data_IF_915599305271
#
_entry.id   IF_915599305271
#
_cell.length_a   1.000
_cell.length_b   1.000
_cell.length_c   1.000
_cell.angle_alpha   90.00
_cell.angle_beta   90.00
_cell.angle_gamma   90.00
#
_symmetry.space_group_name_H-M   'P 1'
#
loop_
_entity.id
_entity.type
_entity.pdbx_description
1 polymer ?
#
# COMPACT_ATOMS: atom_id res chain seq x y z
N UNK A 1 13.64 2.24 -26.94
CA UNK A 1 13.24 1.57 -26.34
C UNK A 1 11.56 2.61 -26.64
N UNK A 2 10.62 2.21 -27.05
CA UNK A 2 9.20 2.92 -26.74
C UNK A 2 9.19 2.75 -25.25
N UNK A 3 8.81 3.96 -24.45
CA UNK A 3 8.21 3.87 -23.37
C UNK A 3 6.61 3.27 -23.22
N UNK A 4 6.34 1.61 -22.71
CA UNK A 4 5.04 1.52 -23.17
C UNK A 4 4.22 2.21 -21.83
N UNK A 5 3.26 2.87 -22.39
CA UNK A 5 2.44 3.56 -21.58
C UNK A 5 1.27 2.45 -20.76
N UNK A 6 1.27 2.80 -19.17
CA UNK A 6 0.03 2.03 -19.31
C UNK A 6 -1.00 2.57 -19.75
N UNK A 7 -1.81 1.03 -20.04
CA UNK A 7 -3.42 1.26 -21.00
C UNK A 7 -4.31 0.88 -19.74
N UNK A 8 -5.38 0.84 -19.91
CA UNK A 8 -6.93 0.70 -19.08
C UNK A 8 -6.57 -0.56 -18.73
N UNK A 9 -6.88 -1.60 -19.60
CA UNK A 9 -6.56 -2.88 -19.09
C UNK A 9 -5.50 -2.86 -18.07
N UNK A 10 -4.56 -2.48 -17.60
CA UNK A 10 -3.60 -2.79 -16.68
C UNK A 10 -3.99 -2.87 -15.35
N UNK A 11 -5.60 -1.97 -15.54
CA UNK A 11 -6.40 -2.06 -14.10
C UNK A 11 -6.87 -3.47 -13.63
N UNK A 12 -6.84 -4.43 -14.74
CA UNK A 12 -7.59 -5.93 -14.80
C UNK A 12 -6.45 -6.73 -13.85
N UNK A 13 -6.73 -8.17 -14.34
CA UNK A 13 -6.54 -9.12 -13.93
C UNK A 13 -5.15 -9.36 -15.19
N UNK A 14 -3.79 -10.00 -14.44
CA UNK A 14 -2.90 -10.06 -15.80
C UNK A 14 -2.11 -11.33 -16.29
N UNK A 15 -2.18 -11.72 -17.57
CA UNK A 15 -2.14 -13.23 -17.82
C UNK A 15 -0.62 -13.52 -17.30
N UNK A 16 -0.08 -14.58 -16.44
CA UNK A 16 0.64 -14.67 -15.80
C UNK A 16 1.47 -15.45 -16.48
N UNK A 17 2.86 -15.36 -16.44
CA UNK A 17 3.96 -16.30 -16.81
C UNK A 17 4.03 -17.16 -16.61
N UNK A 18 5.19 -18.21 -16.73
CA UNK A 18 5.34 -19.48 -16.54
C UNK A 18 6.34 -19.52 -14.94
N UNK A 19 6.65 -18.36 -14.40
CA UNK A 19 7.21 -17.73 -12.83
C UNK A 19 6.53 -18.76 -11.87
N UNK A 20 7.46 -19.17 -11.47
CA UNK A 20 7.00 -19.71 -9.84
C UNK A 20 6.50 -19.29 -8.99
N UNK A 21 7.11 -17.71 -8.93
CA UNK A 21 6.96 -16.86 -7.55
C UNK A 21 6.72 -15.44 -8.64
N UNK A 22 5.32 -15.48 -9.69
CA UNK A 22 4.76 -14.95 -10.39
C UNK A 22 3.65 -14.45 -9.32
N UNK A 23 3.17 -13.12 -9.08
CA UNK A 23 2.27 -12.30 -8.00
C UNK A 23 1.51 -11.02 -8.55
N UNK A 24 0.37 -11.41 -8.36
CA UNK A 24 -0.35 -9.82 -8.57
C UNK A 24 -1.00 -9.06 -7.42
N UNK A 25 -1.02 -7.82 -7.12
CA UNK A 25 -1.08 -7.08 -5.93
C UNK A 25 -1.82 -6.24 -6.15
N UNK A 26 -3.38 -6.11 -5.37
CA UNK A 26 -4.08 -4.93 -5.36
C UNK A 26 -4.19 -4.74 -4.14
N UNK A 27 -3.76 -2.93 -4.04
CA UNK A 27 -3.26 -2.39 -2.43
C UNK A 27 -4.13 -1.09 -2.63
N UNK A 28 -4.80 -0.97 -1.39
CA UNK A 28 -6.35 0.18 -0.84
C UNK A 28 -6.17 0.35 0.63
N UNK A 29 -5.10 1.72 0.73
CA UNK A 29 -4.48 2.00 2.40
C UNK A 29 -4.57 3.24 2.20
N UNK A 30 -5.70 4.00 3.47
CA UNK A 30 -6.35 4.97 3.34
C UNK A 30 -6.39 5.25 4.49
N UNK A 31 -6.44 6.69 4.79
CA UNK A 31 -7.00 7.41 6.32
C UNK A 31 -7.49 8.62 6.18
N UNK A 32 -8.48 8.52 6.87
CA UNK A 32 -9.24 9.89 7.83
C UNK A 32 -8.66 10.51 8.74
N UNK A 33 -8.02 11.58 9.34
CA UNK A 33 -7.49 11.93 10.39
C UNK A 33 -8.14 12.54 11.29
N UNK A 34 -9.76 12.92 10.65
CA UNK A 34 -10.75 13.65 11.23
C UNK A 34 -11.36 12.92 11.92
N UNK A 35 -11.75 11.64 11.76
CA UNK A 35 -12.54 11.32 12.66
C UNK A 35 -11.80 9.89 12.95
N UNK A 36 -10.13 9.53 12.65
CA UNK A 36 -8.85 8.51 13.00
C UNK A 36 -9.72 7.50 12.90
N UNK A 37 -10.15 7.09 11.14
CA UNK A 37 -10.45 6.46 10.96
C UNK A 37 -9.01 5.72 9.80
N UNK A 38 -8.98 4.13 9.60
CA UNK A 38 -8.04 3.59 8.44
C UNK A 38 -8.94 3.02 8.04
N UNK A 39 -8.49 2.75 6.99
CA UNK A 39 -8.69 1.33 6.25
C UNK A 39 -7.78 0.81 5.57
N UNK A 40 -7.87 -1.02 5.02
CA UNK A 40 -6.92 -1.73 4.43
C UNK A 40 -6.94 -2.81 3.86
N UNK A 41 -7.01 -3.24 2.45
CA UNK A 41 -7.00 -3.73 1.61
C UNK A 41 -6.20 -4.47 0.77
N UNK A 42 -5.49 -5.32 1.29
CA UNK A 42 -4.53 -6.03 0.31
C UNK A 42 -5.37 -7.22 -0.50
N UNK A 43 -5.22 -7.36 -1.95
CA UNK A 43 -5.44 -8.57 -2.43
C UNK A 43 -4.00 -9.19 -2.92
N UNK A 44 -4.45 -10.35 -2.46
CA UNK A 44 -3.19 -11.01 -3.61
C UNK A 44 -3.46 -12.21 -4.79
N UNK A 45 -3.18 -12.25 -5.98
CA UNK A 45 -3.45 -13.71 -6.82
C UNK A 45 -1.87 -14.36 -7.03
N UNK A 46 -1.81 -16.10 -6.92
CA UNK A 46 -0.68 -16.37 -6.65
C UNK A 46 -0.72 -17.66 -7.71
N UNK A 47 -0.84 -17.55 -9.02
CA UNK A 47 -1.28 -18.53 -9.71
C UNK A 47 -0.42 -20.11 -9.87
N UNK A 48 0.54 -19.77 -9.18
CA UNK A 48 1.43 -21.03 -9.17
C UNK A 48 1.07 -22.35 -7.87
N UNK A 49 0.04 -21.58 -6.90
CA UNK A 49 -0.07 -22.07 -6.04
C UNK A 49 -2.12 -22.35 -6.10
N UNK A 50 -2.86 -21.21 -6.78
CA UNK A 50 -3.78 -21.67 -7.47
C UNK A 50 -4.82 -21.18 -6.32
N UNK A 51 -4.18 -20.03 -5.44
CA UNK A 51 -4.96 -19.47 -5.00
C UNK A 51 -4.76 -17.43 -4.83
N UNK A 52 -5.68 -17.28 -3.88
CA UNK A 52 -6.05 -15.74 -4.00
C UNK A 52 -6.12 -15.53 -2.35
N UNK A 53 -5.97 -14.49 -1.98
CA UNK A 53 -5.48 -14.03 -0.96
C UNK A 53 -6.39 -12.35 -0.42
N UNK A 54 -7.00 -12.63 0.33
CA UNK A 54 -7.67 -10.92 1.26
C UNK A 54 -6.81 -11.09 2.44
N UNK A 55 -6.34 -9.67 2.57
CA UNK A 55 -5.84 -9.24 3.81
C UNK A 55 -7.08 -7.89 4.14
N UNK A 56 -7.96 -7.75 5.14
CA UNK A 56 -8.56 -6.46 5.20
C UNK A 56 -8.21 -5.81 6.79
N UNK A 57 -8.26 -4.86 7.07
CA UNK A 57 -8.23 -3.90 8.16
C UNK A 57 -8.78 -2.59 8.72
N UNK A 58 -9.36 -2.81 9.69
CA UNK A 58 -9.72 -1.48 10.10
C UNK A 58 -9.42 -0.64 11.41
N UNK A 59 -9.36 0.38 11.41
CA UNK A 59 -9.68 1.00 12.90
C UNK A 59 -10.42 1.94 13.10
N UNK A 60 -11.43 2.16 13.62
CA UNK A 60 -12.40 3.28 13.62
C UNK A 60 -13.07 3.21 15.09
N UNK A 61 -13.15 4.43 15.28
CA UNK A 61 -13.66 4.88 16.68
C UNK A 61 -13.14 4.30 17.71
N UNK A 62 -11.56 3.94 17.86
CA UNK A 62 -10.70 3.47 18.49
C UNK A 62 -10.55 1.81 18.37
N UNK A 63 -11.35 1.17 17.87
CA UNK A 63 -11.55 -0.36 17.55
C UNK A 63 -10.75 -0.34 16.35
N UNK A 64 -10.44 -1.88 16.09
CA UNK A 64 -9.43 -2.48 15.06
C UNK A 64 -10.01 -3.56 15.02
N UNK A 65 -10.33 -4.12 13.80
CA UNK A 65 -10.71 -5.34 13.69
C UNK A 65 -9.94 -5.73 12.64
N UNK A 66 -9.08 -7.23 12.05
CA UNK A 66 -8.61 -7.67 10.93
C UNK A 66 -8.91 -9.24 10.19
N UNK A 67 -8.96 -9.48 9.56
CA UNK A 67 -8.97 -10.57 8.81
C UNK A 67 -8.20 -11.12 7.66
N UNK A 68 -7.74 -12.13 7.28
CA UNK A 68 -6.91 -12.69 6.20
C UNK A 68 -7.67 -13.32 5.86
N UNK A 69 -8.45 -14.10 4.72
CA UNK A 69 -9.06 -14.61 3.67
C UNK A 69 -8.37 -15.23 2.82
N UNK A 70 -7.61 -16.69 2.43
CA UNK A 70 -7.28 -17.30 1.73
C UNK A 70 -8.47 -17.87 0.66
N UNK A 71 -8.29 -18.30 -0.65
CA UNK A 71 -9.37 -18.74 -1.32
C UNK A 71 -8.51 -19.57 -2.15
N UNK A 72 -9.00 -20.73 -2.43
CA UNK A 72 -8.57 -20.99 -3.89
C UNK A 72 -9.17 -21.28 -5.27
N UNK A 73 -8.56 -20.51 -5.88
CA UNK A 73 -8.56 -19.81 -7.03
C UNK A 73 -7.41 -19.29 -7.81
N UNK A 74 -8.28 -18.34 -9.46
CA UNK A 74 -6.82 -17.26 -9.92
C UNK A 74 -7.64 -16.31 -9.95
N UNK A 75 -9.01 -15.73 -9.19
CA UNK A 75 -9.28 -14.05 -9.83
C UNK A 75 -9.63 -13.65 -7.96
N UNK A 76 -8.52 -12.56 -8.07
CA UNK A 76 -8.97 -12.16 -6.39
C UNK A 76 -9.45 -11.36 -6.16
N UNK A 77 -10.39 -10.82 -7.49
CA UNK A 77 -12.12 -10.10 -6.91
C UNK A 77 -13.19 -10.90 -6.69
N UNK A 78 -12.95 -12.33 -6.71
CA UNK A 78 -13.56 -13.18 -6.78
C UNK A 78 -13.44 -14.39 -5.36
N UNK A 79 -13.40 -13.11 -3.84
CA UNK A 79 -12.49 -13.51 -2.85
C UNK A 79 -14.44 -13.31 -1.47
N UNK A 80 -14.60 -13.91 -1.24
CA UNK A 80 -15.97 -13.81 -0.61
C UNK A 80 -15.71 -12.64 0.86
N UNK A 81 -17.16 -11.89 0.64
CA UNK A 81 -16.80 -10.41 1.32
C UNK A 81 -16.41 -9.50 0.94
N UNK A 82 -15.19 -10.04 -0.31
CA UNK A 82 -14.53 -8.78 -0.70
C UNK A 82 -15.35 -8.39 -1.89
N UNK A 83 -15.23 -7.12 -2.73
CA UNK A 83 -15.68 -6.58 -3.93
C UNK A 83 -15.21 -5.25 -4.63
N UNK A 84 -14.85 -5.39 -4.89
CA UNK A 84 -13.92 -4.58 -6.17
C UNK A 84 -14.26 -4.42 -7.21
N UNK A 85 -14.64 -3.14 -7.62
CA UNK A 85 -15.15 -2.65 -8.81
C UNK A 85 -14.19 -1.47 -9.42
N UNK A 86 -14.14 -1.71 -10.23
CA UNK A 86 -13.03 -0.69 -11.72
C UNK A 86 -14.49 -0.29 -12.54
N UNK A 87 -14.81 0.98 -11.74
CA UNK A 87 -15.75 1.87 -12.46
C UNK A 87 -14.70 2.45 -13.30
N UNK A 88 -13.78 2.83 -13.26
CA UNK A 88 -13.27 4.05 -14.44
C UNK A 88 -12.17 3.52 -14.20
N UNK A 89 -10.84 3.18 -15.44
CA UNK A 89 -9.24 2.79 -14.90
C UNK A 89 -8.54 3.48 -14.44
N UNK A 90 -8.02 3.75 -13.39
CA UNK A 90 -6.68 4.35 -12.95
C UNK A 90 -7.68 6.01 -12.37
N UNK A 91 -8.95 5.91 -11.79
CA UNK A 91 -9.95 7.20 -11.92
C UNK A 91 -10.66 6.75 -10.52
N UNK A 92 -11.73 5.73 -10.78
CA UNK A 92 -12.51 5.68 -10.26
C UNK A 92 -12.82 3.93 -9.58
N UNK A 93 -13.02 3.63 -8.42
CA UNK A 93 -13.34 2.16 -7.94
C UNK A 93 -14.43 2.58 -6.86
N UNK A 94 -14.89 1.49 -6.99
CA UNK A 94 -15.83 1.01 -5.34
C UNK A 94 -15.69 -0.37 -4.96
N UNK A 95 -15.25 0.10 -3.50
CA UNK A 95 -14.57 -0.84 -2.84
C UNK A 95 -15.19 -1.12 -1.24
N UNK A 96 -15.54 -2.66 -1.56
CA UNK A 96 -16.06 -2.99 -0.43
C UNK A 96 -15.69 -4.17 0.30
N UNK A 97 -15.80 -4.20 1.72
CA UNK A 97 -15.15 -5.45 2.55
C UNK A 97 -16.68 -5.62 3.48
N UNK A 98 -16.87 -7.19 3.89
CA UNK A 98 -17.81 -7.38 5.12
C UNK A 98 -17.09 -8.61 5.38
N UNK A 99 -16.62 -8.87 6.22
CA UNK A 99 -15.73 -9.91 6.62
C UNK A 99 -16.06 -10.00 8.27
N UNK A 100 -15.77 -11.47 9.08
CA UNK A 100 -15.31 -11.40 10.21
C UNK A 100 -14.36 -11.30 10.94
N UNK A 101 -13.98 -10.99 12.22
CA UNK A 101 -12.59 -10.98 12.08
C UNK A 101 -12.23 -10.25 13.68
N UNK A 102 -11.44 -9.84 14.27
CA UNK A 102 -10.90 -9.91 15.10
C UNK A 102 -9.96 -8.69 15.40
N UNK A 103 -9.92 -8.14 16.69
CA UNK A 103 -8.78 -7.39 17.37
C UNK A 103 -7.47 -8.23 18.09
N UNK A 104 -6.46 -8.55 17.45
CA UNK A 104 -5.09 -9.06 18.46
C UNK A 104 -4.42 -8.19 19.59
N UNK A 105 -5.43 -6.84 19.91
CA UNK A 105 -5.62 -6.01 20.90
C UNK A 105 -3.95 -4.89 20.38
N UNK A 106 -3.64 -3.93 21.51
CA UNK A 106 -2.91 -3.23 21.12
C UNK A 106 -1.29 -4.37 21.23
N UNK A 107 -0.66 -3.75 20.17
CA UNK A 107 0.49 -4.38 19.63
C UNK A 107 0.83 -6.05 19.21
N UNK A 108 -1.00 -6.53 18.43
CA UNK A 108 -1.43 -7.14 17.35
C UNK A 108 -0.77 -7.31 16.73
N UNK A 109 -0.77 -8.60 15.89
CA UNK A 109 -0.76 -8.79 14.40
C UNK A 109 -1.92 -8.33 13.43
N UNK A 110 -2.27 -8.17 12.13
CA UNK A 110 -3.25 -8.58 11.91
C UNK A 110 -3.89 -9.98 11.87
N UNK A 111 -5.10 -10.43 12.20
CA UNK A 111 -5.30 -11.29 12.67
C UNK A 111 -5.43 -12.78 11.19
N UNK A 112 -4.98 -13.65 10.94
CA UNK A 112 -4.81 -14.74 10.47
C UNK A 112 -5.98 -15.75 10.06
N UNK A 113 -7.10 -15.04 10.18
CA UNK A 113 -8.57 -15.85 10.27
C UNK A 113 -9.92 -14.66 10.03
N UNK A 114 -10.86 -15.61 9.84
CA UNK A 114 -11.99 -14.95 9.31
C UNK A 114 -13.08 -15.48 10.55
N UNK A 115 -13.34 -16.24 11.25
CA UNK A 115 -14.09 -16.83 11.98
C UNK A 115 -14.12 -16.08 13.33
N UNK A 116 -13.25 -14.80 13.70
CA UNK A 116 -13.37 -13.62 14.30
C UNK A 116 -14.96 -13.70 15.00
N UNK A 117 -15.32 -13.26 15.99
CA UNK A 117 -16.48 -12.58 16.46
C UNK A 117 -17.12 -11.53 16.47
N UNK A 118 -16.42 -10.73 15.60
CA UNK A 118 -16.63 -8.98 15.51
C UNK A 118 -16.50 -9.07 14.06
N UNK A 119 -17.88 -8.17 13.17
CA UNK A 119 -18.24 -7.96 11.59
C UNK A 119 -17.37 -6.72 11.60
N UNK A 120 -16.74 -6.51 10.54
CA UNK A 120 -15.99 -5.43 9.99
C UNK A 120 -16.06 -5.07 8.69
N UNK A 121 -15.42 -3.86 8.06
CA UNK A 121 -15.62 -3.73 7.12
C UNK A 121 -15.80 -2.11 6.40
N UNK A 122 -16.08 -2.07 5.60
CA UNK A 122 -16.00 -1.17 4.89
C UNK A 122 -16.76 -0.64 3.45
N UNK A 123 -17.78 0.27 3.03
CA UNK A 123 -17.95 0.75 1.48
C UNK A 123 -17.53 1.64 1.06
N UNK A 124 -17.16 1.71 0.08
CA UNK A 124 -16.02 3.10 -0.06
C UNK A 124 -16.03 3.07 -2.03
N UNK A 125 -16.57 4.34 -2.01
CA UNK A 125 -16.37 4.92 -3.38
C UNK A 125 -14.42 5.30 -2.79
N UNK A 126 -14.33 5.35 -4.16
CA UNK A 126 -12.75 5.70 -4.09
C UNK A 126 -12.09 6.22 -5.43
N UNK A 127 -11.62 7.67 -5.45
CA UNK A 127 -11.27 8.35 -6.68
C UNK A 127 -10.03 8.84 -6.96
N UNK A 128 -9.57 9.26 -8.26
CA UNK A 128 -8.40 10.03 -8.63
C UNK A 128 -8.31 11.30 -9.67
N UNK A 129 -7.39 12.07 -9.49
CA UNK A 129 -7.64 12.68 -10.79
C UNK A 129 -6.42 13.24 -11.06
N UNK A 130 -5.09 12.38 -10.59
CA UNK A 130 -3.64 12.20 -11.01
C UNK A 130 -3.21 11.32 -11.99
N UNK A 131 -2.71 10.89 -13.10
CA UNK A 131 -2.65 10.12 -13.98
C UNK A 131 -1.64 9.04 -12.77
N UNK A 132 -1.77 7.43 -13.43
CA UNK A 132 -1.34 6.61 -12.52
C UNK A 132 0.67 6.91 -12.52
N UNK A 133 1.26 6.52 -11.57
CA UNK A 133 2.88 6.70 -11.18
C UNK A 133 3.28 5.64 -12.20
N UNK A 134 3.84 5.39 -12.81
CA UNK A 134 4.53 4.16 -13.61
C UNK A 134 5.60 3.86 -13.31
N UNK A 135 6.30 3.22 -12.08
CA UNK A 135 7.38 2.39 -11.90
C UNK A 135 8.23 2.32 -13.06
N UNK A 136 8.44 1.55 -14.00
CA UNK A 136 8.85 0.65 -15.06
C UNK A 136 10.39 1.51 -15.51
N UNK A 137 9.94 2.95 -15.65
CA UNK A 137 11.10 3.70 -15.82
C UNK A 137 12.17 3.67 -14.71
N UNK A 138 11.94 3.87 -13.55
CA UNK A 138 12.74 3.97 -12.33
C UNK A 138 13.34 2.43 -11.84
N UNK A 139 12.32 1.26 -12.06
CA UNK A 139 12.98 0.08 -11.76
C UNK A 139 14.01 -0.51 -12.98
N UNK A 140 13.94 0.04 -14.19
CA UNK A 140 14.95 -0.26 -15.59
C UNK A 140 15.83 1.14 -14.74
N UNK A 141 15.79 1.71 -14.50
CA UNK A 141 16.85 2.26 -14.04
C UNK A 141 17.91 2.16 -12.84
N UNK A 142 17.22 1.37 -11.35
CA UNK A 142 18.00 0.82 -10.56
C UNK A 142 18.67 -0.59 -10.92
N UNK A 143 18.39 -1.27 -12.20
CA UNK A 143 18.42 -2.44 -12.57
C UNK A 143 18.29 -3.68 -12.06
N UNK A 144 16.78 -3.25 -11.25
CA UNK A 144 16.05 -3.98 -10.13
C UNK A 144 14.59 -4.78 -11.28
N UNK A 145 14.74 -5.38 -12.23
CA UNK A 145 13.70 -5.88 -12.09
C UNK A 145 13.26 -7.68 -11.58
N UNK A 146 13.89 -7.85 -11.04
CA UNK A 146 13.35 -8.40 -9.58
C UNK A 146 12.66 -8.16 -8.48
N UNK A 147 12.68 -7.30 -7.90
CA UNK A 147 11.91 -6.49 -6.66
C UNK A 147 10.05 -5.78 -7.21
N UNK A 148 10.34 -5.13 -8.87
CA UNK A 148 9.03 -3.94 -9.30
C UNK A 148 9.84 -4.55 -10.85
N UNK A 149 8.68 -5.42 -11.55
CA UNK A 149 8.59 -4.97 -13.22
C UNK A 149 7.92 -3.75 -13.45
N UNK A 150 6.34 -4.31 -13.51
CA UNK A 150 5.19 -3.81 -13.56
C UNK A 150 4.58 -3.40 -12.55
N UNK A 151 4.04 -2.20 -11.98
CA UNK A 151 3.68 -1.33 -10.54
C UNK A 151 3.54 0.10 -11.12
N UNK A 152 2.48 0.46 -10.74
CA UNK A 152 1.81 1.78 -10.69
C UNK A 152 1.33 2.32 -9.35
N UNK A 153 1.21 3.29 -9.10
CA UNK A 153 0.53 3.97 -7.55
C UNK A 153 -0.09 5.05 -8.32
N UNK A 154 -1.33 5.41 -7.65
CA UNK A 154 -2.54 6.70 -7.82
C UNK A 154 -3.06 7.19 -6.78
N UNK A 155 -2.50 8.08 -6.28
CA UNK A 155 -3.12 8.99 -4.97
C UNK A 155 -4.56 9.08 -5.13
N UNK A 156 -5.71 8.82 -4.52
CA UNK A 156 -6.69 9.25 -4.26
C UNK A 156 -7.75 9.47 -3.27
N UNK A 157 -8.79 10.44 -3.40
CA UNK A 157 -10.00 10.38 -2.38
C UNK A 157 -10.64 9.35 -1.85
N UNK A 158 -11.17 8.91 -0.93
CA UNK A 158 -12.00 7.92 -0.41
C UNK A 158 -12.86 8.68 0.36
N UNK A 159 -14.33 7.96 0.15
CA UNK A 159 -15.48 8.47 1.01
C UNK A 159 -16.04 7.16 1.24
N UNK A 160 -17.29 6.90 2.25
CA UNK A 160 -17.83 6.33 2.37
C UNK A 160 -18.24 5.53 4.03
N UNK A 161 -18.30 4.52 4.48
CA UNK A 161 -18.67 3.88 5.60
C UNK A 161 -18.01 2.98 6.07
N UNK A 162 -17.43 2.74 7.00
CA UNK A 162 -16.11 1.89 7.99
C UNK A 162 -16.99 1.40 9.72
N UNK A 163 -16.71 -0.17 9.40
CA UNK A 163 -17.65 -0.36 10.64
C UNK A 163 -16.69 -1.42 11.18
N UNK A 164 -16.75 -1.77 12.60
CA UNK A 164 -15.95 -2.67 13.35
C UNK A 164 -17.08 -2.73 14.38
N UNK A 165 -17.64 -4.17 14.80
CA UNK A 165 -18.64 -4.45 15.90
C UNK A 165 -19.57 -3.31 15.27
N UNK A 166 -20.56 -2.86 16.84
CA UNK A 166 -21.24 -1.95 16.88
C UNK A 166 -20.74 -0.28 16.49
N UNK A 167 -19.53 -0.15 16.43
CA UNK A 167 -18.98 0.88 15.53
C UNK A 167 -18.84 1.04 14.25
N UNK A 168 -19.50 2.10 13.81
CA UNK A 168 -19.72 2.75 12.43
C UNK A 168 -19.78 4.31 12.23
N UNK A 169 -18.40 4.86 10.97
CA UNK A 169 -18.67 6.49 10.89
C UNK A 169 -18.50 6.24 9.49
N UNK A 170 -19.25 7.48 8.69
CA UNK A 170 -19.02 8.12 7.97
C UNK A 170 -17.28 8.67 7.63
N UNK A 171 -16.72 8.40 6.99
CA UNK A 171 -15.76 8.63 6.73
C UNK A 171 -15.19 9.66 5.28
N UNK A 172 -14.04 10.62 5.02
CA UNK A 172 -13.82 11.19 4.06
C UNK A 172 -12.30 10.69 4.12
N UNK A 173 -11.44 10.78 3.13
CA UNK A 173 -9.64 10.57 3.47
C UNK A 173 -9.31 10.39 2.15
N UNK A 174 -7.55 10.40 2.91
CA UNK A 174 -6.61 10.22 1.35
C UNK A 174 -6.22 8.66 1.61
N UNK A 175 -5.73 8.40 0.26
CA UNK A 175 -5.99 7.02 -0.11
C UNK A 175 -5.23 6.61 -1.09
N UNK A 176 -4.04 5.58 -0.99
CA UNK A 176 -3.13 5.37 -2.11
C UNK A 176 -3.58 3.92 -3.05
N UNK A 177 -3.60 3.89 -3.79
CA UNK A 177 -4.24 2.82 -4.39
C UNK A 177 -2.58 2.27 -5.46
N UNK A 178 -2.05 1.24 -4.41
CA UNK A 178 -0.99 0.63 -5.13
C UNK A 178 -1.53 -1.06 -5.96
N UNK A 179 -0.92 -1.01 -7.26
CA UNK A 179 -1.24 -1.95 -8.35
C UNK A 179 0.28 -2.85 -8.70
N UNK A 180 0.26 -3.85 -8.99
CA UNK A 180 1.60 -4.46 -9.11
C UNK A 180 1.56 -6.05 -9.57
N UNK A 181 2.25 -6.44 -10.53
CA UNK A 181 2.41 -7.50 -10.88
C UNK A 181 3.89 -8.09 -11.81
N UNK A 182 3.66 -9.52 -11.74
CA UNK A 182 5.12 -9.90 -12.19
C UNK A 182 5.77 -11.01 -10.89
N UNK A 183 6.85 -11.68 -11.79
CA UNK A 183 7.86 -11.91 -10.92
C UNK A 183 8.21 -11.19 -9.76
N UNK A 184 8.32 -11.73 -8.42
CA UNK A 184 9.19 -11.16 -7.25
C UNK A 184 9.58 -11.91 -6.56
N UNK A 185 10.67 -11.55 -5.82
CA UNK A 185 11.79 -11.89 -5.30
C UNK A 185 12.18 -10.84 -3.84
N UNK A 186 11.10 -10.92 -3.04
CA UNK A 186 11.80 -9.88 -1.82
C UNK A 186 12.56 -10.20 -0.66
N UNK A 187 13.36 -11.46 -1.17
CA UNK A 187 13.86 -12.06 -0.10
C UNK A 187 15.56 -11.50 -0.89
N UNK A 188 15.81 -10.77 -1.72
CA UNK A 188 17.22 -9.82 -2.16
C UNK A 188 17.47 -8.71 -1.66
N UNK A 189 16.89 -7.70 -1.07
CA UNK A 189 17.34 -6.88 -0.17
C UNK A 189 16.66 -6.99 1.58
N UNK A 190 17.49 -6.58 2.12
CA UNK A 190 17.63 -7.09 3.85
C UNK A 190 17.16 -5.86 4.68
N UNK A 191 16.12 -4.93 4.06
CA UNK A 191 15.16 -4.17 4.26
C UNK A 191 15.29 -3.39 3.05
N UNK A 192 13.45 -2.86 3.17
CA UNK A 192 12.82 -1.76 2.34
C UNK A 192 11.99 -1.13 3.41
N UNK A 193 11.76 0.13 2.90
CA UNK A 193 10.53 1.12 3.24
C UNK A 193 9.88 1.52 1.69
N UNK A 194 8.21 1.46 1.74
CA UNK A 194 7.95 1.65 0.78
C UNK A 194 6.83 2.95 0.95
N UNK A 195 7.06 4.16 0.47
CA UNK A 195 6.80 5.31 1.30
C UNK A 195 6.21 6.33 0.30
N UNK A 196 4.88 5.58 -0.09
CA UNK A 196 3.91 6.82 -0.77
C UNK A 196 3.08 7.95 0.21
N UNK A 197 3.29 9.05 -0.30
CA UNK A 197 2.21 10.09 0.53
C UNK A 197 1.68 11.21 -0.52
N UNK A 198 0.15 10.85 0.30
CA UNK A 198 -0.89 11.74 -0.85
C UNK A 198 -0.75 13.28 -0.34
N UNK A 199 -1.31 14.23 -0.99
CA UNK A 199 -1.51 15.78 -0.39
C UNK A 199 -2.53 16.44 -1.40
N UNK A 200 -3.10 17.57 -0.76
CA UNK A 200 -3.78 18.87 -1.08
C UNK A 200 -4.83 17.98 -2.03
N UNK A 201 -5.64 17.43 -1.36
CA UNK A 201 -7.02 16.22 -2.06
C UNK A 201 -6.55 15.58 -2.77
N UNK A 202 -5.52 14.88 -3.14
CA UNK A 202 -4.89 13.69 -3.92
C UNK A 202 -4.50 14.36 -5.28
N UNK A 203 -4.27 15.97 -5.03
CA UNK A 203 -3.43 16.31 -6.43
C UNK A 203 -1.98 16.39 -6.46
N UNK A 204 -1.32 15.92 -5.54
CA UNK A 204 0.11 16.55 -5.60
C UNK A 204 0.42 14.57 -4.54
N UNK A 205 1.24 13.97 -5.15
CA UNK A 205 1.52 12.90 -4.80
C UNK A 205 3.08 12.61 -4.77
N UNK A 206 4.17 11.83 -3.44
CA UNK A 206 5.57 11.29 -3.44
C UNK A 206 4.96 9.87 -3.66
N UNK A 207 5.57 9.29 -4.53
CA UNK A 207 5.36 7.57 -4.46
C UNK A 207 7.36 6.87 -4.48
N UNK A 208 7.59 5.99 -3.42
CA UNK A 208 8.83 6.10 -3.20
C UNK A 208 9.29 4.93 -2.60
N UNK A 209 10.21 4.49 -2.82
CA UNK A 209 10.88 2.93 -2.66
C UNK A 209 12.12 3.52 -1.72
N UNK A 210 12.47 2.64 -0.82
CA UNK A 210 14.07 2.33 -0.25
C UNK A 210 14.59 1.25 0.13
N UNK A 211 15.44 0.88 -0.13
CA UNK A 211 16.10 -0.97 0.07
C UNK A 211 17.10 -0.37 0.15
N UNK A 212 17.56 -1.66 1.48
CA UNK A 212 18.95 -1.77 1.85
C UNK A 212 19.76 -3.35 1.22
N UNK A 213 20.73 -3.15 0.78
CA UNK A 213 20.69 -4.39 -0.24
C UNK A 213 22.19 -4.69 -0.31
N UNK A 214 22.92 -5.53 0.41
CA UNK A 214 24.29 -5.48 0.67
C UNK A 214 25.01 -4.61 1.42
N UNK A 215 24.45 -4.03 2.21
CA UNK A 215 24.53 -2.92 2.88
C UNK A 215 24.49 -1.59 2.26
N UNK A 216 24.30 -1.19 1.14
CA UNK A 216 24.24 -0.18 0.10
C UNK A 216 22.59 -0.01 0.17
N UNK A 217 22.53 1.58 0.50
CA UNK A 217 20.65 1.89 -0.02
C UNK A 217 20.96 2.30 -1.78
N UNK A 218 19.38 1.78 -1.68
CA UNK A 218 19.36 2.38 -3.43
C UNK A 218 17.95 2.81 -3.41
N UNK A 219 17.25 3.00 -4.28
CA UNK A 219 15.42 3.51 -4.45
C UNK A 219 15.56 4.67 -5.21
N UNK A 220 14.18 4.86 -5.71
CA UNK A 220 13.69 5.96 -6.07
C UNK A 220 12.86 6.56 -5.78
N UNK A 221 12.11 7.75 -6.28
CA UNK A 221 11.38 8.87 -6.08
C UNK A 221 10.55 9.21 -6.74
N UNK A 222 9.23 9.11 -7.12
CA UNK A 222 8.47 10.39 -7.92
C UNK A 222 8.03 11.40 -7.32
N UNK A 223 7.83 12.38 -8.12
CA UNK A 223 7.06 13.51 -7.32
C UNK A 223 6.15 14.01 -8.38
N UNK A 224 5.25 14.22 -7.94
CA UNK A 224 3.87 14.65 -8.78
C UNK A 224 3.19 15.81 -7.89
N UNK A 225 3.59 17.16 -8.42
CA UNK A 225 2.72 18.38 -7.96
C UNK A 225 1.74 18.71 -8.86
N UNK A 226 1.01 18.08 -9.71
CA UNK A 226 -0.06 18.19 -10.95
C UNK A 226 0.09 18.76 -12.17
N UNK A 227 1.27 18.81 -12.49
CA UNK A 227 2.64 18.75 -13.63
C UNK A 227 3.03 17.78 -14.57
N UNK A 228 2.61 16.35 -13.21
CA UNK A 228 3.27 15.87 -14.26
C UNK A 228 4.64 14.69 -13.39
N UNK A 229 4.78 13.87 -12.66
CA UNK A 229 5.93 12.85 -11.59
C UNK A 229 7.13 13.56 -12.71
N UNK A 230 7.88 13.91 -11.89
CA UNK A 230 9.70 13.89 -11.42
C UNK A 230 10.24 12.69 -10.89
N UNK A 231 11.31 12.15 -11.88
CA UNK A 231 11.69 11.24 -11.04
C UNK A 231 12.92 11.34 -10.73
N UNK A 232 13.45 11.17 -9.10
CA UNK A 232 14.64 11.54 -8.19
C UNK A 232 15.15 10.20 -7.63
N UNK A 233 16.64 10.41 -7.89
CA UNK A 233 17.34 8.96 -7.31
C UNK A 233 17.42 9.05 -6.17
N UNK A 234 18.34 7.80 -5.39
CA UNK A 234 19.13 7.95 -4.01
C UNK A 234 17.82 8.48 -2.57
N UNK A 235 16.62 7.74 -2.57
CA UNK A 235 15.33 8.56 -1.32
C UNK A 235 15.99 7.60 -0.17
N UNK A 236 16.25 8.66 1.30
CA UNK A 236 16.08 7.91 2.30
C UNK A 236 15.22 8.18 3.33
N UNK A 237 15.08 6.67 4.24
CA UNK A 237 14.10 6.95 4.91
C UNK A 237 14.59 6.92 6.25
N UNK A 238 14.02 8.04 7.42
CA UNK A 238 14.73 7.81 8.92
C UNK A 238 13.83 7.61 9.73
N UNK A 239 13.52 6.49 10.66
CA UNK A 239 12.71 6.53 11.38
C UNK A 239 13.03 6.74 13.08
N UNK A 240 11.66 6.91 13.77
CA UNK A 240 12.43 7.71 14.61
C UNK A 240 11.98 6.01 15.94
N UNK A 241 12.76 5.63 16.33
CA UNK A 241 12.47 4.29 16.72
C UNK A 241 13.10 2.95 15.99
N UNK A 242 12.86 2.10 15.96
CA UNK A 242 13.66 0.96 15.51
C UNK A 242 12.62 0.64 14.65
N UNK A 243 13.40 0.27 13.02
CA UNK A 243 12.12 -0.35 12.12
C UNK A 243 12.32 -1.96 12.01
N UNK A 244 10.89 -2.00 13.36
CA UNK A 244 10.65 -3.01 13.60
C UNK A 244 8.90 -2.77 13.70
N UNK A 245 8.48 -4.11 13.75
CA UNK A 245 6.77 -3.94 14.08
C UNK A 245 6.33 -2.57 15.20
N UNK A 246 5.55 -1.91 15.00
CA UNK A 246 5.29 -0.45 16.14
C UNK A 246 6.15 -0.05 16.23
N UNK A 247 7.91 -0.25 15.98
CA UNK A 247 8.60 0.31 16.76
C UNK A 247 9.05 1.64 16.75
N UNK A 248 8.13 2.44 15.76
CA UNK A 248 8.75 3.76 15.24
C UNK A 248 7.44 4.55 15.37
N UNK A 249 7.63 5.99 16.41
CA UNK A 249 6.19 6.85 16.39
C UNK A 249 6.01 8.07 14.79
N UNK A 250 7.86 8.02 14.70
CA UNK A 250 7.43 8.97 13.53
C UNK A 250 8.29 8.66 12.22
N UNK A 251 8.66 9.24 11.38
CA UNK A 251 10.12 9.45 10.23
C UNK A 251 10.01 10.40 9.42
N UNK A 252 11.62 10.26 9.03
CA UNK A 252 11.33 11.74 8.05
C UNK A 252 12.01 10.79 6.58
N UNK A 253 10.86 11.08 5.19
CA UNK A 253 11.51 11.17 4.07
C UNK A 253 12.50 12.10 3.72
N UNK A 254 13.83 11.42 2.79
CA UNK A 254 14.13 13.01 2.25
C UNK A 254 14.29 12.17 0.64
N UNK A 255 15.11 13.21 0.05
CA UNK A 255 15.41 13.08 -1.19
C UNK A 255 16.24 14.12 -2.10
N UNK A 256 17.38 13.90 -2.73
CA UNK A 256 18.43 14.93 -3.51
C UNK A 256 18.04 14.73 -4.94
N UNK A 257 17.72 16.15 -4.99
CA UNK A 257 17.54 16.53 -6.79
C UNK A 257 18.53 17.26 -7.00
N UNK A 258 19.48 17.41 -8.34
CA UNK A 258 20.03 18.47 -8.50
C UNK A 258 20.15 19.59 -8.00
N UNK A 259 20.01 20.06 -7.41
CA UNK A 259 19.39 21.97 -7.01
C UNK A 259 18.88 22.11 -6.14
N UNK A 260 18.05 21.03 -5.49
CA UNK A 260 17.33 21.15 -3.95
C UNK A 260 16.99 19.57 -2.86
N UNK A 261 17.23 19.53 -1.87
CA UNK A 261 16.48 18.85 -0.90
C UNK A 261 15.19 18.47 -0.48
N UNK A 262 14.21 17.57 -0.73
CA UNK A 262 12.84 17.38 -0.62
C UNK A 262 12.83 16.79 0.59
N UNK A 263 11.95 17.50 1.97
CA UNK A 263 11.94 16.55 3.11
C UNK A 263 10.47 16.95 3.57
N UNK A 264 10.22 15.90 4.22
CA UNK A 264 8.61 15.50 4.69
C UNK A 264 9.39 14.25 5.91
N UNK A 265 8.06 15.21 6.95
CA UNK A 265 7.91 14.27 8.07
C UNK A 265 6.93 13.67 8.20
N UNK A 266 6.78 12.61 8.74
CA UNK A 266 5.87 11.76 9.12
C UNK A 266 5.23 11.05 10.27
N UNK A 267 4.23 11.35 11.03
CA UNK A 267 3.96 11.53 12.42
C UNK A 267 2.84 10.24 12.38
N UNK A 268 3.61 8.87 12.88
CA UNK A 268 2.90 7.86 12.53
C UNK A 268 1.87 7.72 14.03
N UNK A 269 0.37 7.67 13.39
CA UNK A 269 -0.91 7.49 14.04
C UNK A 269 -1.10 5.74 14.26
N UNK A 270 -1.12 5.30 13.16
CA UNK A 270 -1.57 4.10 13.29
C UNK A 270 -0.34 3.14 12.37
N UNK A 271 -0.31 1.30 12.94
CA UNK A 271 0.37 0.59 12.36
C UNK A 271 -0.14 -1.07 11.94
N UNK A 272 -0.11 -1.36 10.93
CA UNK A 272 -0.86 -2.69 10.48
C UNK A 272 0.38 -3.33 10.02
N UNK A 273 0.57 -4.06 10.93
CA UNK A 273 1.53 -5.46 10.77
C UNK A 273 0.64 -6.70 10.70
N UNK A 274 1.54 -6.99 9.17
CA UNK A 274 0.75 -8.39 8.33
C UNK A 274 2.04 -9.43 8.19
N UNK A 275 1.55 -10.64 8.37
CA UNK A 275 2.86 -11.71 8.31
C UNK A 275 2.79 -12.04 6.55
N UNK A 276 3.47 -12.61 6.08
CA UNK A 276 3.93 -12.98 4.87
C UNK A 276 4.49 -14.08 5.02
N UNK A 277 3.96 -14.95 5.46
CA UNK A 277 4.67 -16.63 5.93
C UNK A 277 5.15 -17.38 4.53
N UNK A 278 4.22 -17.08 3.65
CA UNK A 278 4.98 -17.69 2.13
C UNK A 278 5.70 -16.83 1.71
N UNK A 279 6.40 -15.83 1.60
CA UNK A 279 7.41 -15.07 1.12
C UNK A 279 8.96 -15.53 2.17
N UNK A 280 8.48 -16.31 3.61
CA UNK A 280 9.88 -17.16 4.15
C UNK A 280 8.63 -16.82 5.86
N UNK A 281 9.96 -17.76 6.35
CA UNK A 281 9.43 -17.69 7.66
C UNK A 281 10.32 -16.49 8.45
N UNK A 282 9.43 -16.03 9.18
CA UNK A 282 9.53 -14.48 9.56
C UNK A 282 9.18 -13.25 9.08
N UNK A 283 8.96 -13.44 7.91
CA UNK A 283 8.49 -12.10 6.78
C UNK A 283 7.36 -11.69 6.93
N UNK A 284 7.40 -10.15 7.53
CA UNK A 284 6.21 -8.95 7.60
C UNK A 284 6.69 -8.10 6.92
N UNK A 285 5.26 -7.67 6.99
CA UNK A 285 4.99 -6.17 6.78
C UNK A 285 4.94 -5.29 7.35
N UNK A 286 4.73 -4.14 7.78
CA UNK A 286 4.25 -3.30 9.10
C UNK A 286 4.01 -2.07 8.23
N UNK A 287 2.60 -2.22 7.73
CA UNK A 287 2.37 -0.43 7.41
C UNK A 287 1.89 0.71 8.07
N UNK A 288 2.55 1.82 8.44
CA UNK A 288 3.04 2.87 9.23
C UNK A 288 2.16 4.18 8.40
N UNK A 289 0.66 4.17 9.59
CA UNK A 289 0.21 5.39 8.32
C UNK A 289 0.23 6.20 9.41
N UNK A 290 -0.06 7.53 9.15
CA UNK A 290 0.03 8.91 9.51
C UNK A 290 0.24 9.94 8.75
N UNK A 291 0.25 11.34 9.40
CA UNK A 291 0.03 12.56 9.03
C UNK A 291 1.83 12.85 8.34
N UNK A 292 1.51 13.08 7.05
CA UNK A 292 2.87 13.58 6.44
C UNK A 292 2.90 15.50 6.34
N UNK A 293 3.73 15.98 6.24
CA UNK A 293 4.38 17.55 6.43
C UNK A 293 4.94 17.73 5.69
N UNK A 294 4.64 18.35 4.39
CA UNK A 294 5.56 18.93 3.32
C UNK A 294 5.31 20.22 3.05
N UNK A 295 6.34 20.60 3.39
CA UNK A 295 5.83 22.03 3.78
C UNK A 295 5.53 23.06 4.25
N UNK A 296 4.19 23.58 3.53
CA UNK A 296 3.20 24.01 3.93
C UNK A 296 1.91 22.92 3.65
N UNK A 297 1.83 21.95 3.13
CA UNK A 297 1.29 20.63 2.93
C UNK A 297 1.21 20.24 4.33
N UNK A 298 -0.13 19.20 4.04
CA UNK A 298 -0.42 17.85 4.80
C UNK A 298 -1.18 17.22 4.07
N UNK A 299 -0.82 15.77 4.71
CA UNK A 299 -1.64 14.90 3.90
C UNK A 299 -1.28 13.48 4.51
N UNK A 300 -1.89 12.40 3.81
CA UNK A 300 -1.27 11.04 4.09
C UNK A 300 -0.15 10.46 3.98
N UNK A 301 0.70 10.49 5.29
CA UNK A 301 1.96 9.39 4.95
C UNK A 301 2.03 8.25 5.06
N UNK A 302 2.60 6.78 4.25
CA UNK A 302 2.71 5.67 4.59
C UNK A 302 3.99 4.98 4.81
N UNK A 303 4.39 4.68 5.38
CA UNK A 303 5.88 3.96 5.53
C UNK A 303 5.91 2.38 5.81
N UNK A 304 5.77 1.99 5.35
CA UNK A 304 5.89 0.37 5.04
C UNK A 304 7.13 -0.13 5.32
N UNK A 305 7.49 -0.66 6.22
CA UNK A 305 8.88 -1.17 6.47
C UNK A 305 8.55 -3.01 5.76
N UNK A 306 9.49 -3.58 4.96
CA UNK A 306 9.23 -4.72 4.93
C UNK A 306 10.63 -5.12 5.05
N UNK A 307 10.74 -6.30 5.90
CA UNK A 307 11.59 -6.83 6.36
C UNK A 307 11.20 -8.76 6.27
N UNK A 308 13.06 -9.22 5.95
CA UNK A 308 12.86 -11.02 6.31
C UNK A 308 13.75 -11.13 7.83
#
# INVERSE_FOLDING_TARGET
MEQIMLADNDEFLHTPDASPIWQENYFFVGRDDSTDTVVYLHLERMPSRNEVEAKAFVEVAGNRCSAVVAHHGDDCFDIPGVSVAVEQPFRRWRVAVNLAGEDDGPGGWAAERTDGPTRFGFDLEVTSTLAPTDWGPAAAALGRPDVILDHYEVPCLWSGTVWCGDSQVSATGLLVRDHSWGPRDLATFDLAFWTPMVFADATMFISAVTMLVGGRHVGFTFIDTGSGAVLFEQPWVRVAGFPERRGYGSASWRCLGADREERVEIDVASHVPVRYPRMGDGHYFNDALGVATWGAHQGLGIIELNRH
#
